data_IF_254271685209
#
_entry.id   IF_254271685209
#
_cell.length_a   1.000
_cell.length_b   1.000
_cell.length_c   1.000
_cell.angle_alpha   90.00
_cell.angle_beta   90.00
_cell.angle_gamma   90.00
#
_symmetry.space_group_name_H-M   'P 1'
#
loop_
_entity.id
_entity.type
_entity.pdbx_description
1 polymer ?
#
# COMPACT_ATOMS: atom_id res chain seq x y z
N UNK A 1 13.67 31.32 13.47
CA UNK A 1 12.75 31.37 13.05
C UNK A 1 11.99 29.73 13.79
N UNK A 2 11.32 29.71 14.66
CA UNK A 2 11.19 28.47 14.57
C UNK A 2 10.72 27.57 13.69
N UNK A 3 11.02 26.31 13.63
CA UNK A 3 10.19 25.49 12.01
C UNK A 3 8.61 25.44 12.98
N UNK A 4 7.31 25.59 11.55
CA UNK A 4 6.82 25.63 12.15
C UNK A 4 6.23 24.15 12.17
N UNK A 5 5.22 23.93 13.40
CA UNK A 5 4.90 22.72 14.07
C UNK A 5 4.79 21.57 12.76
N UNK A 6 5.25 20.43 13.34
CA UNK A 6 4.74 19.71 11.85
C UNK A 6 3.42 19.02 11.92
N UNK A 7 2.86 19.06 11.13
CA UNK A 7 1.21 18.89 10.74
C UNK A 7 0.63 17.34 11.40
N UNK A 8 0.75 16.93 12.39
CA UNK A 8 0.29 15.55 12.56
C UNK A 8 -1.14 14.95 11.54
N UNK A 9 -0.87 13.77 11.33
CA UNK A 9 -1.67 12.73 10.96
C UNK A 9 -2.69 12.39 12.03
N UNK A 10 -4.11 12.16 11.85
CA UNK A 10 -5.17 11.55 12.79
C UNK A 10 -4.86 10.42 12.96
N UNK A 11 -3.81 9.32 12.10
CA UNK A 11 -4.43 8.00 12.07
C UNK A 11 -4.97 7.39 13.20
N UNK A 12 -5.53 7.63 14.37
CA UNK A 12 -6.04 6.96 15.73
C UNK A 12 -7.35 7.76 15.43
N UNK A 13 -7.65 8.55 14.82
CA UNK A 13 -9.33 8.84 14.38
C UNK A 13 -10.13 7.75 13.41
N UNK A 14 -11.15 7.62 14.33
CA UNK A 14 -12.30 6.64 12.96
C UNK A 14 -12.79 7.63 12.11
N UNK A 15 -12.97 9.02 12.22
CA UNK A 15 -13.58 9.83 11.73
C UNK A 15 -12.53 10.05 10.17
N UNK A 16 -11.18 10.03 10.49
CA UNK A 16 -10.41 10.36 9.59
C UNK A 16 -10.14 8.86 8.47
N UNK A 17 -10.42 7.65 9.13
CA UNK A 17 -10.45 6.65 8.08
C UNK A 17 -11.73 6.28 7.26
N UNK A 18 -13.11 7.31 8.10
CA UNK A 18 -14.08 6.84 7.03
C UNK A 18 -13.99 8.25 5.92
N UNK A 19 -13.30 9.14 6.16
CA UNK A 19 -13.00 10.60 5.24
C UNK A 19 -11.90 10.93 5.15
N UNK A 20 -10.36 10.35 4.77
CA UNK A 20 -9.31 10.97 5.21
C UNK A 20 -9.61 12.37 3.97
N UNK A 21 -10.08 12.54 2.87
CA UNK A 21 -9.69 13.72 2.03
C UNK A 21 -9.81 15.17 2.53
N UNK A 22 -10.81 15.38 3.30
CA UNK A 22 -10.94 16.59 3.74
C UNK A 22 -9.63 17.26 4.56
N UNK A 23 -9.16 16.36 5.48
CA UNK A 23 -8.12 16.34 6.71
C UNK A 23 -6.63 16.92 5.58
N UNK A 24 -6.71 15.91 4.32
CA UNK A 24 -5.44 15.91 3.85
C UNK A 24 -5.40 16.78 2.67
N UNK A 25 -6.72 17.66 2.51
CA UNK A 25 -6.80 18.52 1.74
C UNK A 25 -6.30 20.04 2.54
N UNK A 26 -6.77 19.98 3.42
CA UNK A 26 -6.17 20.97 4.72
C UNK A 26 -4.73 20.85 4.53
N UNK A 27 -4.58 20.05 4.97
CA UNK A 27 -2.97 19.52 5.32
C UNK A 27 -2.03 20.00 4.25
N UNK A 28 -2.49 19.67 3.02
CA UNK A 28 -1.86 20.20 1.74
C UNK A 28 -1.75 21.55 1.35
N UNK A 29 -2.48 22.51 1.44
CA UNK A 29 -2.89 24.01 1.39
C UNK A 29 -1.79 24.59 1.84
N UNK A 30 -1.21 24.08 3.25
CA UNK A 30 -0.33 24.87 4.04
C UNK A 30 0.69 24.24 4.36
N UNK A 31 0.98 22.46 4.59
CA UNK A 31 2.05 21.60 4.54
C UNK A 31 2.57 21.15 3.52
N UNK A 32 3.78 20.90 2.68
CA UNK A 32 4.43 19.85 2.29
C UNK A 32 4.08 18.18 2.28
N UNK A 33 4.73 18.31 3.69
CA UNK A 33 4.79 16.75 4.38
C UNK A 33 4.27 17.32 5.42
N UNK A 34 3.41 15.64 6.12
CA UNK A 34 3.14 15.40 7.73
C UNK A 34 3.65 13.93 8.18
N UNK A 35 3.27 14.42 9.59
CA UNK A 35 4.05 13.35 9.92
C UNK A 35 2.93 12.43 10.99
N UNK A 36 3.10 11.15 10.57
CA UNK A 36 2.37 10.36 11.68
C UNK A 36 2.44 10.25 13.15
N UNK A 37 1.86 9.63 13.97
CA UNK A 37 2.05 9.57 15.34
C UNK A 37 3.67 8.46 15.77
N UNK A 38 3.65 8.01 14.99
CA UNK A 38 5.14 6.98 14.98
C UNK A 38 6.11 7.94 14.59
N UNK A 39 6.27 9.16 13.58
CA UNK A 39 7.04 10.21 13.64
C UNK A 39 7.25 9.75 11.84
N UNK A 40 6.63 9.24 10.85
CA UNK A 40 7.01 8.85 9.28
C UNK A 40 6.85 9.97 8.74
N UNK A 41 7.21 10.75 7.73
CA UNK A 41 6.63 11.74 7.04
C UNK A 41 6.33 11.12 5.83
N UNK A 42 4.73 11.24 6.09
CA UNK A 42 3.52 10.92 5.04
C UNK A 42 3.68 12.50 3.83
N UNK A 43 4.17 12.21 2.42
CA UNK A 43 3.84 13.22 1.08
C UNK A 43 2.44 13.30 0.90
N UNK A 44 2.25 14.58 1.29
CA UNK A 44 0.84 15.26 1.44
C UNK A 44 0.69 15.73 -0.59
N UNK A 45 1.30 15.84 -1.45
CA UNK A 45 1.30 16.65 -2.55
C UNK A 45 1.72 15.34 -3.97
N UNK A 46 0.98 14.91 -4.46
CA UNK A 46 0.98 14.45 -5.69
C UNK A 46 2.45 14.27 -6.73
N UNK A 47 2.96 15.41 -6.81
CA UNK A 47 4.11 15.98 -7.71
C UNK A 47 5.50 15.25 -6.60
N UNK A 48 5.50 15.34 -5.43
CA UNK A 48 6.09 15.15 -4.49
C UNK A 48 6.96 13.36 -4.29
N UNK A 49 5.19 13.13 -4.57
CA UNK A 49 4.97 11.05 -4.31
C UNK A 49 4.79 10.76 -5.77
N UNK A 50 5.10 11.42 -6.95
CA UNK A 50 5.60 10.84 -8.20
C UNK A 50 7.28 10.97 -7.95
N UNK A 51 7.64 11.85 -7.88
CA UNK A 51 9.32 12.58 -8.07
C UNK A 51 9.82 11.33 -6.84
N UNK A 52 9.33 10.92 -5.59
CA UNK A 52 10.03 9.90 -5.02
C UNK A 52 10.20 8.83 -4.89
N UNK A 53 8.96 8.14 -5.70
CA UNK A 53 9.20 7.07 -6.40
C UNK A 53 10.24 6.96 -7.49
N UNK A 54 10.65 7.89 -7.98
CA UNK A 54 12.05 7.72 -9.09
C UNK A 54 13.73 7.64 -8.96
N UNK A 55 13.55 8.13 -7.64
CA UNK A 55 14.92 8.53 -6.39
C UNK A 55 15.30 7.29 -6.21
N UNK A 56 16.07 6.80 -6.63
CA UNK A 56 17.10 5.23 -5.86
C UNK A 56 17.27 5.57 -4.22
N UNK A 57 17.33 6.68 -3.81
CA UNK A 57 17.57 7.38 -2.46
C UNK A 57 16.27 6.74 -1.94
N UNK A 58 15.40 6.67 -1.72
CA UNK A 58 13.71 5.76 -1.34
C UNK A 58 13.72 4.52 -1.78
N UNK A 59 13.95 3.35 -0.82
CA UNK A 59 14.33 1.89 -1.23
C UNK A 59 12.81 1.85 -0.26
N UNK A 60 12.02 0.50 -0.55
CA UNK A 60 11.32 -0.13 0.38
C UNK A 60 11.87 -0.40 1.19
N UNK A 61 11.19 -0.46 2.82
CA UNK A 61 11.80 -1.07 3.94
C UNK A 61 11.45 -2.48 3.79
N UNK A 62 12.62 -3.27 4.27
CA UNK A 62 12.71 -4.13 4.05
C UNK A 62 12.13 -5.24 5.46
N UNK A 63 13.12 -5.57 5.89
CA UNK A 63 13.00 -6.74 7.57
C UNK A 63 12.66 -5.57 8.25
N UNK A 64 12.86 -4.58 8.29
CA UNK A 64 12.88 -3.55 9.71
C UNK A 64 11.24 -3.43 9.83
N UNK A 65 11.14 -3.63 9.35
CA UNK A 65 9.40 -3.05 8.95
C UNK A 65 8.63 -4.15 9.95
N UNK A 66 8.90 -5.15 10.05
CA UNK A 66 8.32 -6.33 10.82
C UNK A 66 9.22 -6.15 11.96
N UNK A 67 10.35 -6.17 12.32
CA UNK A 67 11.92 -6.31 13.11
C UNK A 67 10.91 -5.14 14.19
N UNK A 68 10.73 -4.15 13.64
CA UNK A 68 10.12 -3.14 14.88
C UNK A 68 8.98 -3.42 15.43
N UNK A 69 8.01 -4.77 14.66
CA UNK A 69 6.39 -5.46 15.54
C UNK A 69 7.05 -6.54 15.85
N UNK A 70 8.25 -6.66 16.37
CA UNK A 70 8.44 -8.44 17.29
C UNK A 70 8.88 -9.66 16.23
N UNK A 71 8.81 -9.25 15.55
CA UNK A 71 9.07 -10.48 14.53
C UNK A 71 10.54 -10.71 14.60
N UNK A 72 10.84 -12.07 14.30
CA UNK A 72 12.08 -12.13 14.64
C UNK A 72 12.52 -13.75 14.11
N UNK A 73 14.15 -14.04 13.20
CA UNK A 73 14.15 -15.11 12.66
C UNK A 73 13.27 -16.18 13.44
N UNK A 74 12.82 -17.27 12.40
CA UNK A 74 12.02 -18.72 12.94
C UNK A 74 10.88 -18.30 12.99
N UNK A 75 10.28 -16.82 12.89
CA UNK A 75 8.89 -16.83 12.92
C UNK A 75 8.36 -16.82 11.56
N UNK A 76 6.69 -17.77 11.36
CA UNK A 76 6.58 -17.54 9.43
C UNK A 76 6.54 -16.47 8.73
N UNK A 77 6.16 -15.39 9.66
CA UNK A 77 6.08 -13.98 8.68
C UNK A 77 7.57 -13.34 8.31
N UNK A 78 8.37 -13.80 9.43
CA UNK A 78 9.86 -13.54 9.03
C UNK A 78 10.31 -14.07 7.88
N UNK A 79 10.07 -15.88 7.86
CA UNK A 79 10.72 -16.21 7.11
C UNK A 79 10.09 -16.09 5.36
N UNK A 80 8.98 -15.88 5.92
CA UNK A 80 8.11 -15.75 4.19
C UNK A 80 8.26 -14.22 3.87
N UNK A 81 8.33 -13.10 4.70
CA UNK A 81 8.71 -11.87 4.22
C UNK A 81 9.86 -11.80 3.57
N UNK A 82 10.97 -12.25 4.10
CA UNK A 82 12.40 -12.43 3.43
C UNK A 82 12.66 -12.54 2.09
N UNK A 83 11.73 -13.36 1.84
CA UNK A 83 11.56 -13.94 0.70
C UNK A 83 10.71 -12.86 -0.36
N UNK A 84 9.66 -12.51 0.20
CA UNK A 84 8.61 -11.05 -0.59
C UNK A 84 9.65 -10.39 -1.43
N UNK A 85 9.09 -10.26 -3.05
CA UNK A 85 9.27 -9.05 -3.66
C UNK A 85 9.27 -7.58 -2.70
N UNK A 86 8.53 -7.46 -2.25
CA UNK A 86 8.23 -5.95 -1.55
C UNK A 86 9.67 -5.67 -0.27
N UNK A 87 9.93 -6.77 -0.28
CA UNK A 87 11.21 -6.73 1.01
C UNK A 87 12.37 -6.48 0.49
N UNK A 88 12.77 -6.29 -1.18
CA UNK A 88 13.76 -6.31 -1.88
C UNK A 88 13.88 -5.16 -2.33
N UNK A 89 15.41 -4.70 -2.49
CA UNK A 89 15.76 -3.81 -2.98
C UNK A 89 16.61 -3.95 -4.41
N UNK A 90 16.77 -2.99 -5.35
CA UNK A 90 18.04 -3.30 -6.19
C UNK A 90 18.03 -4.40 -6.73
N UNK A 91 19.13 -5.00 -7.73
CA UNK A 91 19.41 -6.57 -8.38
C UNK A 91 18.68 -7.32 -7.47
N UNK A 92 18.26 -7.54 -6.58
CA UNK A 92 17.16 -8.99 -5.78
C UNK A 92 16.49 -8.55 -6.28
N UNK A 93 15.85 -7.28 -6.06
CA UNK A 93 14.10 -6.96 -6.54
C UNK A 93 14.14 -6.87 -8.07
N UNK A 94 14.64 -6.46 -8.97
CA UNK A 94 14.78 -6.82 -10.52
C UNK A 94 14.63 -8.05 -10.68
N UNK A 95 15.63 -9.18 -10.27
CA UNK A 95 15.18 -10.59 -10.27
C UNK A 95 14.29 -11.01 -10.31
N UNK A 96 13.76 -10.79 -8.91
CA UNK A 96 12.13 -11.78 -8.82
C UNK A 96 11.36 -10.74 -9.40
N UNK A 97 11.16 -9.72 -9.49
CA UNK A 97 10.55 -8.76 -10.57
C UNK A 97 10.35 -9.33 -11.90
N UNK A 98 11.53 -9.89 -12.81
CA UNK A 98 11.90 -10.08 -14.20
C UNK A 98 11.27 -12.08 -14.45
N UNK A 99 10.58 -12.81 -12.71
CA UNK A 99 10.49 -14.01 -12.76
C UNK A 99 8.76 -13.86 -12.96
N UNK A 100 8.27 -13.30 -11.58
CA UNK A 100 7.45 -13.03 -11.51
C UNK A 100 6.34 -12.36 -12.71
N UNK A 101 7.17 -11.50 -13.54
CA UNK A 101 6.86 -10.74 -14.36
C UNK A 101 6.09 -11.74 -15.78
N UNK A 102 6.79 -12.74 -15.94
CA UNK A 102 6.42 -13.51 -16.88
C UNK A 102 4.99 -14.31 -16.78
N UNK A 103 4.46 -14.44 -15.43
CA UNK A 103 3.18 -14.97 -15.21
C UNK A 103 2.01 -13.51 -15.20
N UNK A 104 2.46 -12.40 -15.14
CA UNK A 104 1.53 -11.56 -14.92
C UNK A 104 1.80 -10.80 -16.36
N UNK A 105 2.00 -11.43 -17.27
CA UNK A 105 1.50 -10.85 -18.81
C UNK A 105 0.09 -10.68 -19.25
N UNK A 106 0.16 -9.40 -19.82
CA UNK A 106 -1.49 -9.08 -20.12
C UNK A 106 -2.61 -9.96 -21.20
N UNK A 107 -1.84 -11.32 -21.73
CA UNK A 107 -2.33 -12.29 -21.76
C UNK A 107 -2.75 -13.35 -20.73
N UNK A 108 -1.86 -13.61 -20.01
CA UNK A 108 -2.23 -13.76 -18.45
C UNK A 108 -3.58 -13.61 -18.08
N UNK A 109 -3.92 -11.81 -17.54
CA UNK A 109 -4.39 -11.39 -17.27
C UNK A 109 -6.10 -11.52 -18.22
N UNK A 110 -6.45 -11.53 -19.09
CA UNK A 110 -7.28 -11.97 -20.22
C UNK A 110 -7.61 -13.38 -19.91
N UNK A 111 -6.72 -14.40 -19.79
CA UNK A 111 -6.98 -16.10 -19.36
C UNK A 111 -7.79 -15.79 -18.44
N UNK A 112 -7.36 -14.52 -17.43
CA UNK A 112 -8.10 -14.96 -16.00
C UNK A 112 -9.87 -14.22 -15.54
N UNK A 113 -9.67 -13.04 -16.78
CA UNK A 113 -10.67 -12.17 -17.02
C UNK A 113 -12.33 -12.47 -17.20
N UNK A 114 -12.70 -14.26 -17.74
CA UNK A 114 -13.62 -14.96 -18.09
C UNK A 114 -13.38 -15.43 -16.93
N UNK A 115 -13.43 -16.32 -15.90
CA UNK A 115 -13.38 -16.98 -14.97
C UNK A 115 -14.03 -15.96 -13.88
N UNK A 116 -13.00 -14.82 -13.72
CA UNK A 116 -13.51 -13.92 -12.81
C UNK A 116 -14.89 -13.05 -12.90
N UNK A 117 -15.15 -12.86 -14.75
CA UNK A 117 -16.50 -12.28 -15.00
C UNK A 117 -17.70 -13.68 -14.64
N UNK A 118 -17.08 -14.74 -14.86
CA UNK A 118 -18.25 -16.36 -14.55
C UNK A 118 -18.40 -16.35 -12.60
N UNK A 119 -17.86 -16.25 -12.10
CA UNK A 119 -17.56 -16.18 -10.74
C UNK A 119 -18.25 -15.20 -9.57
N UNK A 120 -18.42 -13.77 -10.53
CA UNK A 120 -19.10 -12.83 -10.08
C UNK A 120 -20.69 -12.69 -10.39
N UNK A 121 -20.81 -13.29 -12.04
CA UNK A 121 -21.94 -13.35 -12.13
C UNK A 121 -22.55 -14.49 -11.69
N UNK A 122 -22.11 -15.80 -11.47
CA UNK A 122 -23.14 -16.61 -10.26
C UNK A 122 -23.38 -16.14 -9.22
N UNK A 123 -22.44 -15.08 -8.29
CA UNK A 123 -22.39 -14.82 -7.25
C UNK A 123 -23.69 -13.75 -7.37
N UNK A 124 -23.96 -13.09 -8.55
CA UNK A 124 -24.99 -11.97 -8.41
C UNK A 124 -26.55 -12.99 -8.89
N UNK A 125 -25.95 -13.74 -9.61
CA UNK A 125 -27.22 -14.33 -10.08
C UNK A 125 -27.86 -15.31 -8.52
N UNK A 126 -27.01 -15.78 -7.88
CA UNK A 126 -27.52 -16.53 -6.64
C UNK A 126 -28.19 -15.46 -5.13
N UNK A 127 -28.21 -13.88 -5.65
CA UNK A 127 -28.48 -13.28 -4.76
C UNK A 127 -29.20 -12.16 -5.41
N UNK A 128 -29.89 -12.79 -6.63
CA UNK A 128 -30.97 -12.06 -7.68
C UNK A 128 -32.14 -11.20 -6.70
N UNK A 129 -33.25 -12.44 -5.92
CA UNK A 129 -33.76 -12.13 -5.39
C UNK A 129 -33.97 -11.62 -4.15
N UNK A 130 -32.86 -11.73 -3.31
CA UNK A 130 -32.46 -11.71 -1.41
C UNK A 130 -31.58 -10.38 -1.60
N UNK A 131 -30.92 -9.47 -2.53
CA UNK A 131 -29.91 -8.41 -2.54
C UNK A 131 -28.60 -9.18 -1.67
N UNK A 132 -27.89 -8.51 -1.97
CA UNK A 132 -26.21 -8.44 -0.56
C UNK A 132 -25.80 -7.44 -0.32
N UNK A 133 -24.89 -7.24 0.76
CA UNK A 133 -24.89 -6.06 1.17
C UNK A 133 -23.26 -6.08 0.94
N UNK A 134 -22.67 -5.24 0.23
CA UNK A 134 -21.32 -5.62 -0.50
C UNK A 134 -20.20 -4.81 0.96
N UNK A 135 -20.56 -4.33 1.81
CA UNK A 135 -20.41 -3.51 3.00
C UNK A 135 -19.49 -4.94 4.29
N UNK A 136 -20.69 -5.77 4.20
CA UNK A 136 -20.50 -6.99 4.38
C UNK A 136 -19.89 -8.21 4.09
#
# INVERSE_FOLDING_TARGET
>A
MSAPAAALLPLDDDEYWADPYPVLAELRDVHRTAVTPDGVKAVLRWQDAEEIKRRPEFINEGLEYIEARGFKPGDPLYEWRRWSIGARNGEDHRRLRKLVSRALTPRSVERVRPIVRGQVRDLLERHADSGFDVRQ
#
